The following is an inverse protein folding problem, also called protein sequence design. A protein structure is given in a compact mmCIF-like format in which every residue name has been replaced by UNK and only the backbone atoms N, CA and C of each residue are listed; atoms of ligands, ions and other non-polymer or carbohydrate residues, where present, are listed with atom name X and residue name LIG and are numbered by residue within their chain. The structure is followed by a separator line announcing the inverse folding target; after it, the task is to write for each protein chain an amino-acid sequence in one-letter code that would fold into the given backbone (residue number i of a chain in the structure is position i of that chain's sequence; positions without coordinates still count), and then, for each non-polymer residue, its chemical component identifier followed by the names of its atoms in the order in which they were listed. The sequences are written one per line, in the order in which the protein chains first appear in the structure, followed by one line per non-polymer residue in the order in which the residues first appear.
data_IF_752491458380
#
_entry.id   IF_752491458380
#
_cell.length_a   1.000
_cell.length_b   1.000
_cell.length_c   1.000
_cell.angle_alpha   90.00
_cell.angle_beta   90.00
_cell.angle_gamma   90.00
#
_symmetry.space_group_name_H-M   'P 1'
#
loop_
_entity.id
_entity.type
_entity.pdbx_description
1 polymer ?
#
# COMPACT_ATOMS: atom_id res chain seq x y z
N UNK A 1 7.92 -20.60 18.56
CA UNK A 1 7.07 -19.29 18.75
C UNK A 1 7.11 -18.33 17.57
N UNK A 2 5.81 -17.64 17.37
CA UNK A 2 6.29 -17.04 16.11
C UNK A 2 6.19 -15.55 16.96
N UNK A 3 7.55 -14.34 16.37
CA UNK A 3 7.17 -13.42 17.03
C UNK A 3 5.97 -12.30 16.50
N UNK A 4 5.52 -11.35 16.92
CA UNK A 4 4.60 -10.44 16.14
C UNK A 4 4.79 -9.81 15.02
N UNK A 5 6.45 -9.65 14.75
CA UNK A 5 7.13 -9.59 13.51
C UNK A 5 7.09 -10.21 12.35
N UNK A 6 7.04 -11.16 12.85
CA UNK A 6 6.91 -12.37 11.70
C UNK A 6 5.61 -12.34 10.94
N UNK A 7 4.60 -12.58 11.98
CA UNK A 7 2.83 -12.41 11.69
C UNK A 7 2.57 -11.26 10.39
N UNK A 8 2.97 -9.97 11.20
CA UNK A 8 3.16 -8.77 10.26
C UNK A 8 3.46 -9.08 9.05
N UNK A 9 4.75 -9.76 9.03
CA UNK A 9 5.49 -9.38 7.72
C UNK A 9 4.34 -10.41 6.79
N UNK A 10 3.98 -11.97 6.88
CA UNK A 10 3.21 -12.59 6.45
C UNK A 10 2.19 -12.10 5.59
N UNK A 11 1.10 -11.38 6.89
CA UNK A 11 -0.21 -10.81 6.39
C UNK A 11 0.32 -9.49 5.34
N UNK A 12 1.13 -8.94 5.26
CA UNK A 12 1.69 -7.33 4.56
C UNK A 12 1.52 -8.42 3.06
N UNK A 13 2.49 -9.30 2.85
CA UNK A 13 3.15 -10.20 2.13
C UNK A 13 1.78 -10.96 1.08
N UNK A 14 0.46 -11.61 1.91
CA UNK A 14 -0.60 -11.75 1.74
C UNK A 14 -1.64 -11.04 1.38
N UNK A 15 -1.73 -9.58 1.57
CA UNK A 15 -2.48 -8.76 0.74
C UNK A 15 -1.94 -8.04 -0.41
N UNK A 16 -0.36 -8.01 -0.51
CA UNK A 16 0.13 -7.25 -1.49
C UNK A 16 0.09 -8.48 -2.91
N UNK A 17 0.15 -10.39 -2.24
CA UNK A 17 -0.14 -11.10 -3.52
C UNK A 17 -1.93 -10.90 -3.77
N UNK A 18 -2.76 -10.20 -3.04
CA UNK A 18 -4.20 -10.44 -3.18
C UNK A 18 -4.31 -9.01 -4.47
N UNK A 19 -3.85 -8.34 -3.97
CA UNK A 19 -4.00 -6.63 -4.84
C UNK A 19 -3.16 -6.78 -6.05
N UNK A 20 -2.15 -7.67 -6.43
CA UNK A 20 -1.37 -7.93 -7.70
C UNK A 20 -2.13 -8.70 -8.34
N UNK A 21 -2.70 -9.58 -8.07
CA UNK A 21 -3.89 -10.86 -8.91
C UNK A 21 -5.15 -10.03 -8.81
N UNK A 22 -5.76 -9.00 -8.46
CA UNK A 22 -7.04 -8.72 -8.69
C UNK A 22 -6.25 -7.33 -9.59
N UNK A 23 -5.18 -6.62 -9.82
CA UNK A 23 -4.77 -5.62 -10.62
C UNK A 23 -5.10 -6.43 -12.11
N UNK A 24 -5.02 -8.08 -12.61
CA UNK A 24 -4.85 -8.53 -13.59
C UNK A 24 -6.40 -8.60 -14.30
N UNK A 25 -7.50 -8.83 -13.10
CA UNK A 25 -8.90 -8.99 -13.76
C UNK A 25 -9.43 -7.32 -14.30
N UNK A 26 -8.86 -6.20 -13.94
CA UNK A 26 -9.62 -5.43 -14.83
C UNK A 26 -9.32 -5.06 -16.13
N UNK A 27 -8.88 -6.13 -16.51
CA UNK A 27 -8.31 -5.76 -17.88
C UNK A 27 -9.54 -6.53 -19.02
N UNK A 28 -10.04 -7.60 -18.55
CA UNK A 28 -11.25 -8.16 -18.91
C UNK A 28 -13.03 -7.82 -19.95
N UNK A 29 -12.57 -6.35 -19.73
CA UNK A 29 -13.81 -5.66 -19.96
C UNK A 29 -13.80 -5.50 -21.66
N UNK A 30 -13.38 -5.80 -22.68
CA UNK A 30 -13.48 -5.38 -24.25
C UNK A 30 -12.99 -6.17 -25.13
N UNK A 31 -13.43 -7.22 -25.14
CA UNK A 31 -13.48 -8.48 -26.02
C UNK A 31 -14.67 -9.48 -26.17
N UNK A 32 -16.33 -8.08 -26.17
CA UNK A 32 -17.51 -8.69 -27.16
C UNK A 32 -16.76 -9.14 -28.48
N UNK A 33 -16.25 -10.20 -28.61
CA UNK A 33 -16.43 -10.93 -30.20
C UNK A 33 -17.62 -11.22 -30.56
N UNK A 34 -18.24 -10.50 -31.41
CA UNK A 34 -19.70 -11.13 -31.97
C UNK A 34 -19.17 -12.18 -33.22
N UNK A 35 -18.50 -13.43 -32.83
CA UNK A 35 -18.42 -14.30 -33.96
C UNK A 35 -19.40 -15.73 -33.39
N UNK A 36 -20.43 -15.95 -34.56
CA UNK A 36 -21.12 -16.94 -34.37
C UNK A 36 -20.29 -18.77 -34.06
N UNK A 37 -20.32 -19.22 -33.04
CA UNK A 37 -20.14 -20.26 -32.54
C UNK A 37 -19.52 -21.15 -34.00
N UNK A 38 -18.38 -21.38 -33.98
CA UNK A 38 -18.03 -22.77 -34.55
C UNK A 38 -17.30 -23.46 -33.39
N UNK A 39 -18.42 -24.35 -32.81
CA UNK A 39 -17.84 -25.53 -32.30
C UNK A 39 -17.46 -26.13 -32.59
N UNK A 40 -16.00 -26.44 -32.78
CA UNK A 40 -14.95 -26.99 -33.38
C UNK A 40 -13.41 -27.61 -32.23
N UNK A 41 -14.20 -27.19 -30.86
CA UNK A 41 -13.36 -27.80 -30.18
C UNK A 41 -14.75 -28.48 -29.15
N UNK A 42 -14.53 -29.87 -28.88
CA UNK A 42 -14.97 -30.94 -28.41
C UNK A 42 -14.68 -30.70 -26.63
N UNK A 43 -13.35 -30.19 -26.45
CA UNK A 43 -13.30 -29.94 -24.88
C UNK A 43 -13.42 -28.58 -24.52
N UNK A 44 -14.41 -28.91 -23.77
CA UNK A 44 -15.06 -27.65 -22.92
C UNK A 44 -13.98 -26.73 -22.38
N UNK A 45 -14.27 -25.49 -21.95
CA UNK A 45 -12.51 -24.28 -21.73
C UNK A 45 -12.69 -24.21 -20.33
N UNK A 46 -11.71 -23.64 -19.69
CA UNK A 46 -11.88 -23.45 -18.62
C UNK A 46 -13.20 -22.57 -17.38
N UNK A 47 -13.15 -21.60 -18.65
CA UNK A 47 -14.47 -20.69 -18.16
C UNK A 47 -15.74 -21.44 -18.04
N UNK A 48 -15.69 -22.21 -19.53
CA UNK A 48 -17.40 -22.95 -19.52
C UNK A 48 -17.35 -24.32 -18.56
N UNK A 49 -16.43 -25.06 -17.64
CA UNK A 49 -16.23 -25.84 -16.66
C UNK A 49 -16.88 -25.37 -15.52
N UNK A 50 -16.13 -23.84 -15.58
CA UNK A 50 -16.16 -23.08 -14.20
C UNK A 50 -17.65 -22.71 -13.76
N UNK A 51 -18.74 -22.21 -15.06
CA UNK A 51 -19.88 -21.32 -15.26
C UNK A 51 -20.51 -22.90 -15.09
N UNK A 52 -19.87 -24.30 -15.20
CA UNK A 52 -20.96 -25.27 -15.02
C UNK A 52 -21.28 -25.89 -13.82
N UNK A 53 -20.02 -25.18 -12.95
CA UNK A 53 -19.93 -26.10 -11.21
C UNK A 53 -20.93 -24.50 -10.65
N UNK A 54 -20.75 -22.88 -10.86
CA UNK A 54 -21.43 -22.08 -10.62
C UNK A 54 -23.01 -22.67 -10.52
N UNK A 55 -23.57 -23.08 -11.40
CA UNK A 55 -24.60 -23.44 -12.12
C UNK A 55 -25.42 -24.64 -11.09
N UNK A 56 -24.25 -26.17 -11.05
CA UNK A 56 -24.72 -27.02 -10.56
C UNK A 56 -24.63 -27.15 -8.86
N UNK A 57 -23.98 -26.14 -8.68
CA UNK A 57 -23.78 -26.31 -7.33
C UNK A 57 -24.60 -24.35 -6.49
N UNK A 58 -25.30 -23.79 -6.80
CA UNK A 58 -26.00 -22.86 -7.11
C UNK A 58 -25.19 -21.82 -6.55
N UNK A 59 -23.84 -21.64 -6.64
CA UNK A 59 -23.01 -20.60 -6.06
C UNK A 59 -23.16 -18.92 -6.08
N UNK A 60 -24.16 -18.48 -5.11
CA UNK A 60 -24.44 -17.26 -4.89
C UNK A 60 -23.16 -16.31 -5.23
N UNK A 61 -22.31 -16.19 -6.55
CA UNK A 61 -21.47 -15.24 -6.45
C UNK A 61 -22.20 -13.94 -6.51
N UNK A 62 -22.69 -13.59 -5.25
CA UNK A 62 -23.40 -12.40 -4.40
C UNK A 62 -21.78 -11.64 -4.83
N UNK A 63 -21.48 -10.41 -5.99
CA UNK A 63 -20.48 -9.57 -6.51
C UNK A 63 -20.00 -9.54 -4.40
N UNK A 64 -19.01 -9.87 -4.02
CA UNK A 64 -18.78 -9.28 -2.89
C UNK A 64 -18.14 -7.80 -2.83
N UNK A 65 -19.09 -6.70 -3.28
CA UNK A 65 -18.28 -5.55 -3.41
C UNK A 65 -17.36 -4.90 -2.30
N UNK A 66 -15.95 -5.63 -3.38
CA UNK A 66 -14.65 -5.13 -2.66
C UNK A 66 -15.18 -3.41 -2.23
N UNK A 67 -15.34 -3.04 -1.24
CA UNK A 67 -15.28 -1.67 -0.39
C UNK A 67 -14.14 -1.02 -0.63
N UNK A 68 -13.55 -0.07 -1.22
CA UNK A 68 -12.47 1.04 -1.70
C UNK A 68 -12.02 0.96 0.21
N UNK A 69 -11.23 0.36 0.47
CA UNK A 69 -10.67 0.95 2.10
C UNK A 69 -10.83 2.46 1.91
N UNK A 70 -11.85 3.21 3.08
CA UNK A 70 -11.87 4.09 3.27
C UNK A 70 -10.18 5.02 3.47
N UNK A 71 -10.24 6.13 2.82
CA UNK A 71 -8.80 6.66 2.96
C UNK A 71 -8.80 6.91 4.12
N UNK A 72 -7.89 6.96 4.98
CA UNK A 72 -7.36 6.73 6.16
C UNK A 72 -7.29 8.18 7.21
N UNK A 73 -7.36 8.92 6.22
CA UNK A 73 -7.14 10.46 6.02
C UNK A 73 -8.91 11.04 6.38
N UNK A 74 -9.35 10.16 6.05
CA UNK A 74 -10.93 10.21 6.22
C UNK A 74 -11.25 9.95 7.01
N UNK A 75 -11.35 9.02 7.69
CA UNK A 75 -11.38 7.81 8.68
C UNK A 75 -11.12 8.28 10.00
N UNK A 76 -10.17 8.93 9.87
CA UNK A 76 -9.86 9.78 11.67
C UNK A 76 -9.69 10.99 11.69
N UNK A 77 -9.44 11.37 12.84
CA UNK A 77 -9.19 13.50 13.08
C UNK A 77 -7.82 12.92 13.50
N UNK A 78 -7.01 14.01 12.39
CA UNK A 78 -5.89 14.13 12.90
C UNK A 78 -5.14 15.48 13.48
N UNK A 79 -4.59 15.30 14.28
CA UNK A 79 -3.89 16.78 15.36
C UNK A 79 -2.61 17.32 14.51
N UNK A 80 -2.77 18.23 13.53
CA UNK A 80 -1.77 18.68 12.76
C UNK A 80 -1.06 19.67 13.29
N UNK A 81 0.23 19.49 13.68
CA UNK A 81 0.80 20.97 14.93
C UNK A 81 1.99 20.81 13.30
N UNK A 82 1.76 22.14 12.15
CA UNK A 82 3.04 23.00 11.41
C UNK A 82 4.09 23.90 12.01
N UNK A 83 3.70 24.08 13.40
CA UNK A 83 4.54 25.03 14.45
C UNK A 83 5.73 24.50 15.14
N UNK A 84 6.29 25.67 14.90
CA UNK A 84 7.89 25.13 15.43
C UNK A 84 7.79 25.62 16.75
N UNK A 85 8.44 25.14 18.06
CA UNK A 85 9.20 25.87 18.94
C UNK A 85 9.46 27.42 19.03
N UNK A 86 10.20 27.57 18.42
CA UNK A 86 10.69 28.56 17.21
C UNK A 86 10.78 29.00 15.97
N UNK A 87 11.09 30.72 15.82
CA UNK A 87 10.71 31.12 14.65
C UNK A 87 11.39 31.14 14.12
N UNK A 88 12.04 30.17 12.53
CA UNK A 88 13.20 29.90 11.62
C UNK A 88 12.70 30.56 10.67
N UNK A 89 12.96 30.68 9.75
CA UNK A 89 13.16 30.90 7.97
C UNK A 89 14.33 30.50 7.56
N UNK A 90 13.91 29.62 6.51
CA UNK A 90 14.86 28.39 5.45
C UNK A 90 15.68 29.18 4.72
N UNK A 91 15.63 30.09 4.54
CA UNK A 91 16.24 30.98 3.75
C UNK A 91 17.14 31.66 4.51
N UNK A 92 17.37 31.74 5.90
CA UNK A 92 18.40 32.67 6.60
C UNK A 92 19.47 31.89 7.33
N UNK A 93 18.25 31.02 8.09
CA UNK A 93 18.61 29.85 9.17
C UNK A 93 19.65 28.76 8.65
N UNK A 94 20.72 28.50 9.14
CA UNK A 94 21.22 27.19 8.90
C UNK A 94 20.64 25.93 8.54
N UNK A 95 21.04 25.34 7.95
CA UNK A 95 20.95 23.73 8.11
C UNK A 95 20.45 22.77 9.65
N UNK A 96 21.59 23.66 10.19
CA UNK A 96 21.71 22.83 11.70
C UNK A 96 21.00 23.46 12.40
N UNK A 97 20.66 24.64 12.64
CA UNK A 97 19.84 25.16 13.14
C UNK A 97 18.68 24.64 13.04
N UNK A 98 17.86 24.63 11.78
CA UNK A 98 16.83 24.36 11.06
C UNK A 98 16.64 22.70 11.81
N UNK A 99 17.55 21.63 11.75
CA UNK A 99 17.53 20.46 12.26
C UNK A 99 17.32 20.31 13.47
N UNK A 100 18.10 21.50 14.67
CA UNK A 100 17.88 21.37 16.56
C UNK A 100 16.60 21.91 16.42
N UNK A 101 16.32 22.70 15.82
CA UNK A 101 14.94 22.80 16.33
C UNK A 101 13.75 22.32 15.93
N UNK A 102 13.75 21.52 15.15
CA UNK A 102 12.55 20.49 14.68
C UNK A 102 12.71 19.27 15.58
N UNK A 103 14.21 18.62 15.60
CA UNK A 103 14.09 17.47 16.92
C UNK A 103 13.38 18.35 18.34
N UNK A 104 14.07 19.51 18.58
CA UNK A 104 13.45 20.13 19.88
C UNK A 104 12.42 20.25 19.99
N UNK A 105 11.39 20.43 18.47
CA UNK A 105 9.91 20.68 18.53
C UNK A 105 9.72 19.30 18.72
N UNK A 106 9.92 18.45 18.12
CA UNK A 106 9.38 17.20 18.07
C UNK A 106 9.75 15.97 19.71
N UNK A 107 10.83 16.45 20.27
CA UNK A 107 10.81 16.16 21.60
C UNK A 107 9.88 16.66 23.07
N UNK A 108 9.66 17.92 22.50
CA UNK A 108 9.03 18.75 23.41
C UNK A 108 7.29 18.51 22.98
N UNK A 109 6.64 18.62 21.68
CA UNK A 109 5.05 18.06 21.48
C UNK A 109 5.25 16.48 21.67
N UNK A 110 5.78 15.41 21.26
CA UNK A 110 5.96 14.24 20.98
C UNK A 110 6.74 13.29 21.90
N UNK A 111 7.27 13.38 23.20
CA UNK A 111 8.01 12.42 23.52
C UNK A 111 8.30 11.33 23.91
N UNK A 112 9.19 11.08 23.37
CA UNK A 112 9.46 9.31 23.06
C UNK A 112 8.57 8.19 24.05
N UNK A 113 8.85 8.68 25.30
CA UNK A 113 7.94 8.35 26.72
C UNK A 113 6.27 7.69 26.18
N UNK A 114 5.93 8.93 26.14
CA UNK A 114 4.28 8.94 25.51
C UNK A 114 3.67 8.49 24.16
N UNK A 115 5.16 8.33 22.92
CA UNK A 115 4.47 8.54 21.65
C UNK A 115 5.69 7.46 20.78
N UNK A 116 5.22 6.76 19.88
CA UNK A 116 5.78 5.58 18.87
C UNK A 116 6.11 6.98 17.71
N UNK A 117 7.32 7.09 17.54
CA UNK A 117 7.72 8.03 16.28
C UNK A 117 8.48 6.71 15.18
N UNK A 118 7.52 7.52 14.38
CA UNK A 118 7.99 6.74 12.87
C UNK A 118 8.40 7.63 11.94
N UNK A 119 9.62 7.33 11.47
CA UNK A 119 10.56 8.58 10.38
C UNK A 119 10.57 7.64 9.43
N UNK A 120 9.66 8.35 7.86
CA UNK A 120 9.51 8.14 7.13
C UNK A 120 10.87 8.99 6.23
N UNK A 121 11.20 8.37 5.25
CA UNK A 121 12.32 8.72 3.93
C UNK A 121 12.03 8.33 3.02
N UNK A 122 12.26 9.45 1.64
CA UNK A 122 12.20 8.83 0.05
C UNK A 122 13.27 9.07 -0.45
N UNK A 123 13.67 8.15 -0.90
CA UNK A 123 14.87 8.48 -2.07
C UNK A 123 14.44 8.10 -3.10
N UNK A 124 15.31 8.79 -4.29
CA UNK A 124 15.11 8.56 -5.73
C UNK A 124 16.51 8.14 -6.34
N UNK A 125 16.99 6.97 -6.48
CA UNK A 125 18.30 7.38 -7.32
C UNK A 125 18.50 7.97 -8.73
N UNK A 126 19.72 9.25 -8.59
CA UNK A 126 19.70 9.62 -10.14
C UNK A 126 19.55 8.39 -11.11
N UNK A 127 20.36 7.62 -11.12
CA UNK A 127 20.55 6.27 -12.07
C UNK A 127 20.13 4.80 -12.81
N UNK A 128 18.53 5.49 -11.98
CA UNK A 128 17.09 4.61 -11.95
C UNK A 128 15.95 5.09 -11.81
N UNK A 129 15.24 4.95 -12.45
CA UNK A 129 13.57 5.00 -12.49
C UNK A 129 13.16 4.26 -11.22
N UNK A 130 13.72 3.89 -10.76
CA UNK A 130 13.27 3.18 -8.88
C UNK A 130 13.35 3.95 -7.90
N UNK A 131 12.41 4.44 -7.32
CA UNK A 131 12.15 5.28 -6.02
C UNK A 131 12.26 3.87 -5.03
N UNK A 132 12.63 5.09 -4.08
CA UNK A 132 12.32 3.96 -2.41
C UNK A 132 11.69 4.78 -1.31
N UNK A 133 11.79 3.95 -0.54
CA UNK A 133 11.17 4.82 0.84
C UNK A 133 11.45 4.05 1.59
N UNK A 134 12.33 4.50 2.81
CA UNK A 134 12.21 3.98 4.12
C UNK A 134 11.39 4.14 5.17
N UNK A 135 11.37 3.47 6.22
CA UNK A 135 10.41 3.22 7.40
C UNK A 135 11.16 2.98 8.18
N UNK A 136 11.24 3.93 9.28
CA UNK A 136 11.87 3.52 10.80
C UNK A 136 11.07 3.95 12.31
N UNK A 137 11.24 3.56 12.97
CA UNK A 137 10.92 3.28 14.42
C UNK A 137 11.39 2.61 15.18
N UNK A 138 11.14 2.18 16.36
CA UNK A 138 11.88 1.62 17.28
C UNK A 138 11.59 0.35 17.38
N UNK A 139 10.69 0.15 16.74
CA UNK A 139 10.40 -1.37 16.69
C UNK A 139 10.15 -2.24 15.48
N UNK A 140 10.53 -1.41 14.50
CA UNK A 140 11.12 -1.84 12.95
C UNK A 140 12.01 -1.10 12.10
N UNK A 141 12.77 -1.00 11.32
CA UNK A 141 12.93 -0.54 10.10
C UNK A 141 13.12 -1.33 8.23
N UNK A 142 12.39 -0.68 8.09
CA UNK A 142 12.15 -1.55 6.52
C UNK A 142 12.81 -0.14 5.55
N UNK A 143 13.19 -0.52 3.99
CA UNK A 143 13.40 -0.04 3.28
C UNK A 143 12.30 -0.94 1.76
N UNK A 144 11.61 -0.26 1.50
CA UNK A 144 10.76 -0.78 -0.37
C UNK A 144 11.29 0.04 -1.48
N UNK A 145 11.68 -0.78 -2.48
CA UNK A 145 11.57 -0.25 -3.73
C UNK A 145 10.50 0.27 -4.18
N UNK A 146 10.02 1.16 -5.44
CA UNK A 146 8.92 1.14 -5.55
C UNK A 146 9.23 2.05 -7.21
N UNK A 147 9.17 0.69 -7.97
CA UNK A 147 9.53 1.38 -9.14
C UNK A 147 9.88 -0.38 -9.97
N UNK A 148 9.72 -0.87 -9.63
CA UNK A 148 9.85 -2.18 -10.66
C UNK A 148 8.88 -2.81 -11.19
N UNK A 149 9.44 -2.53 -12.62
CA UNK A 149 8.13 -3.12 -13.53
C UNK A 149 8.85 -4.38 -13.55
N UNK A 150 7.53 -5.27 -13.14
CA UNK A 150 7.45 -6.55 -13.50
C UNK A 150 6.76 -6.82 -14.91
#
# INVERSE_FOLDING_TARGET
MYTLSLIIKERAQLLWAKITKTSRLYSLGDHVSTETERNLKIQRGFAQRVADLIFHFIIDFGAQQFLLPCNPIEAQTFSLRLGFSQSVLKTEDNDKVLKSVTYETIDTLYPISHWLRVSTDGSRSSDCANFGTGVHCELFSFYFSVGATV
#
